data_IF_022868517603
#
_entry.id   IF_022868517603
#
_cell.length_a   1.000
_cell.length_b   1.000
_cell.length_c   1.000
_cell.angle_alpha   90.00
_cell.angle_beta   90.00
_cell.angle_gamma   90.00
#
_symmetry.space_group_name_H-M   'P 1'
#
loop_
_entity.id
_entity.type
_entity.pdbx_description
1 polymer ?
#
# COMPACT_ATOMS: atom_id res chain seq x y z
N UNK A 1 14.60 -4.35 -19.20
CA UNK A 1 14.43 -5.39 -20.72
C UNK A 1 13.31 -5.68 -20.38
N UNK A 2 12.10 -5.18 -20.24
CA UNK A 2 10.99 -5.22 -19.61
C UNK A 2 9.57 -5.94 -19.74
N UNK A 3 10.15 -7.14 -18.88
CA UNK A 3 8.30 -7.73 -18.70
C UNK A 3 7.33 -7.17 -17.79
N UNK A 4 6.69 -7.02 -18.29
CA UNK A 4 5.37 -5.65 -17.67
C UNK A 4 4.47 -6.77 -17.08
N UNK A 5 3.46 -6.30 -16.02
CA UNK A 5 2.22 -7.06 -15.50
C UNK A 5 1.04 -5.93 -15.85
N UNK A 6 -0.32 -5.85 -16.68
CA UNK A 6 -1.13 -5.11 -16.42
C UNK A 6 -2.04 -4.94 -15.29
N UNK A 7 -2.19 -3.44 -14.63
CA UNK A 7 -2.92 -3.38 -13.67
C UNK A 7 -4.36 -2.73 -14.28
N UNK A 8 -5.48 -2.94 -13.67
CA UNK A 8 -6.30 -2.54 -13.35
C UNK A 8 -7.02 -2.30 -12.22
N UNK A 9 -8.05 -1.63 -12.18
CA UNK A 9 -8.48 -0.42 -11.07
C UNK A 9 -9.36 0.82 -11.35
N UNK A 10 -9.36 1.22 -10.64
CA UNK A 10 -9.83 3.04 -10.49
C UNK A 10 -8.52 3.81 -11.02
N UNK A 11 -9.40 4.58 -12.20
CA UNK A 11 -8.22 5.69 -12.70
C UNK A 11 -7.13 6.89 -11.47
N UNK A 12 -7.89 6.68 -10.70
CA UNK A 12 -7.10 7.74 -9.82
C UNK A 12 -6.14 6.99 -8.77
N UNK A 13 -6.37 5.60 -8.87
CA UNK A 13 -5.43 4.61 -7.60
C UNK A 13 -4.53 4.42 -8.89
N UNK A 14 -4.61 3.99 -9.92
CA UNK A 14 -3.72 3.55 -10.81
C UNK A 14 -3.11 4.83 -11.41
N UNK A 15 -3.37 6.08 -11.53
CA UNK A 15 -2.66 7.46 -11.87
C UNK A 15 -1.73 7.75 -9.98
N UNK A 16 -1.92 7.39 -9.28
CA UNK A 16 -1.66 7.53 -7.74
C UNK A 16 -0.17 6.57 -7.97
N UNK A 17 -0.60 5.11 -8.65
CA UNK A 17 0.71 4.32 -8.77
C UNK A 17 1.76 4.88 -9.32
N UNK A 18 0.91 5.34 -10.62
CA UNK A 18 2.02 6.05 -11.83
C UNK A 18 2.86 7.46 -11.05
N UNK A 19 2.25 8.36 -10.82
CA UNK A 19 2.95 9.28 -9.57
C UNK A 19 4.30 8.81 -8.60
N UNK A 20 3.79 7.76 -7.76
CA UNK A 20 4.66 7.30 -7.08
C UNK A 20 5.96 6.06 -7.30
N UNK A 21 5.92 5.82 -8.29
CA UNK A 21 6.84 5.01 -8.91
C UNK A 21 7.04 5.30 -10.54
N UNK A 22 6.52 6.75 -11.21
CA UNK A 22 6.94 6.84 -12.45
C UNK A 22 8.76 6.28 -13.03
N UNK A 23 9.36 6.16 -12.12
CA UNK A 23 10.70 6.04 -12.19
C UNK A 23 11.34 5.06 -11.27
N UNK A 24 12.26 4.59 -11.68
CA UNK A 24 13.04 3.44 -10.44
C UNK A 24 12.61 2.40 -10.76
N UNK A 25 12.78 1.34 -9.69
CA UNK A 25 12.40 -0.33 -9.19
C UNK A 25 11.70 -0.83 -8.26
N UNK A 26 10.47 -0.94 -8.55
CA UNK A 26 9.68 -1.17 -9.61
C UNK A 26 9.23 0.35 -10.24
N UNK A 27 8.73 0.09 -11.47
CA UNK A 27 8.26 1.14 -12.14
C UNK A 27 6.82 0.92 -12.51
N UNK A 28 6.05 2.12 -12.33
CA UNK A 28 4.47 2.27 -12.65
C UNK A 28 4.34 3.01 -14.13
N UNK A 29 3.84 2.44 -15.12
CA UNK A 29 3.85 3.29 -16.12
C UNK A 29 2.24 3.47 -16.70
N UNK A 30 2.11 4.20 -17.52
CA UNK A 30 0.46 4.43 -18.70
C UNK A 30 1.20 4.55 -19.95
N UNK A 31 0.74 3.25 -20.30
CA UNK A 31 0.66 3.29 -22.06
C UNK A 31 -0.37 2.97 -22.97
N UNK A 32 -0.54 3.38 -24.26
CA UNK A 32 -1.50 3.56 -24.76
C UNK A 32 -2.53 2.57 -24.55
N UNK A 33 -2.23 1.31 -23.98
CA UNK A 33 -2.86 0.10 -24.13
C UNK A 33 -3.97 -0.04 -22.19
N UNK A 34 -2.77 0.52 -21.25
CA UNK A 34 -2.96 0.45 -19.92
C UNK A 34 -2.08 0.70 -18.75
N UNK A 35 -2.28 0.34 -18.04
CA UNK A 35 -1.34 0.55 -16.70
C UNK A 35 -0.68 -0.29 -16.71
N UNK A 36 1.00 -0.62 -16.55
CA UNK A 36 1.43 -1.61 -16.47
C UNK A 36 2.40 -1.83 -15.02
N UNK A 37 2.99 -2.55 -14.45
CA UNK A 37 3.60 -2.80 -13.50
C UNK A 37 5.09 -3.59 -14.17
N UNK A 38 6.38 -2.46 -13.85
CA UNK A 38 7.62 -3.22 -14.56
C UNK A 38 8.49 -3.35 -13.33
N UNK A 39 9.21 -4.55 -13.84
CA UNK A 39 10.09 -4.85 -12.72
C UNK A 39 11.29 -6.00 -13.08
N UNK A 40 12.98 -5.56 -12.66
CA UNK A 40 13.76 -6.77 -13.18
C UNK A 40 13.16 -8.07 -12.67
N UNK A 41 12.29 -8.23 -11.45
CA UNK A 41 12.22 -9.10 -11.03
C UNK A 41 11.25 -10.25 -11.29
N UNK A 42 10.56 -9.73 -12.48
CA UNK A 42 10.06 -10.50 -13.44
C UNK A 42 11.11 -10.89 -15.23
N UNK A 43 11.60 -10.44 -15.05
CA UNK A 43 12.40 -10.66 -16.24
C UNK A 43 12.71 -12.06 -15.97
N UNK A 44 12.98 -12.90 -17.22
CA UNK A 44 13.24 -14.28 -17.35
C UNK A 44 12.00 -15.19 -16.46
N UNK A 45 10.66 -15.15 -15.89
CA UNK A 45 9.60 -15.76 -15.52
C UNK A 45 8.43 -15.72 -16.47
N UNK A 46 8.58 -15.32 -17.73
CA UNK A 46 7.52 -15.31 -18.65
C UNK A 46 6.83 -16.77 -19.05
N UNK A 47 8.06 -17.77 -19.45
CA UNK A 47 7.98 -18.91 -19.48
C UNK A 47 7.12 -20.03 -18.27
N UNK A 48 7.46 -19.19 -16.73
CA UNK A 48 6.83 -19.77 -15.54
C UNK A 48 6.02 -18.83 -14.93
N UNK A 49 4.93 -18.94 -15.28
CA UNK A 49 3.41 -18.26 -15.16
C UNK A 49 2.66 -18.23 -13.79
N UNK A 50 3.00 -19.32 -13.10
CA UNK A 50 2.97 -19.13 -11.75
C UNK A 50 4.33 -18.52 -10.83
N UNK A 51 5.05 -18.68 -11.45
CA UNK A 51 6.26 -17.80 -10.55
C UNK A 51 6.03 -16.48 -10.85
N UNK A 52 6.09 -16.20 -12.26
CA UNK A 52 5.39 -14.92 -12.88
C UNK A 52 4.24 -14.06 -11.78
N UNK A 53 3.51 -14.67 -11.98
CA UNK A 53 1.89 -14.25 -11.33
C UNK A 53 2.12 -14.34 -9.76
N UNK A 54 3.12 -14.92 -8.89
CA UNK A 54 3.32 -14.86 -7.72
C UNK A 54 4.07 -13.80 -7.23
N UNK A 55 5.34 -13.61 -8.18
CA UNK A 55 6.34 -12.40 -8.13
C UNK A 55 5.71 -11.10 -8.11
N UNK A 56 4.61 -11.05 -9.09
CA UNK A 56 3.84 -9.71 -9.67
C UNK A 56 2.75 -9.20 -8.52
N UNK A 57 2.42 -10.45 -7.90
CA UNK A 57 1.23 -10.46 -6.79
C UNK A 57 1.96 -9.31 -5.77
N UNK A 58 2.89 -10.06 -5.36
CA UNK A 58 4.09 -9.69 -4.29
C UNK A 58 4.46 -8.10 -4.61
N UNK A 59 4.92 -7.84 -5.85
CA UNK A 59 5.51 -6.66 -5.86
C UNK A 59 4.31 -5.59 -5.91
N UNK A 60 2.81 -6.11 -6.47
CA UNK A 60 1.47 -5.11 -6.43
C UNK A 60 1.16 -4.96 -5.13
N UNK A 61 1.56 -5.99 -3.95
CA UNK A 61 1.25 -5.75 -2.45
C UNK A 61 1.93 -4.93 -2.30
N UNK A 62 3.37 -5.16 -2.34
CA UNK A 62 4.17 -3.29 -1.63
C UNK A 62 3.99 -2.45 -2.12
N UNK A 63 3.75 -1.95 -3.81
CA UNK A 63 3.69 -1.17 -4.39
C UNK A 63 2.12 -0.74 -3.61
N UNK A 64 1.27 -1.10 -3.87
CA UNK A 64 -0.12 -0.88 -2.67
C UNK A 64 -0.13 -0.54 -1.35
N UNK A 65 0.83 -1.01 -0.91
CA UNK A 65 1.06 -0.81 0.76
C UNK A 65 2.07 0.58 0.74
N UNK A 66 2.85 0.84 -0.04
CA UNK A 66 3.22 2.48 -0.10
C UNK A 66 2.59 3.34 -0.49
N UNK A 67 1.34 2.99 -1.37
CA UNK A 67 0.51 3.98 -2.36
C UNK A 67 -0.47 4.16 -1.21
N UNK A 68 -0.76 3.08 -0.20
CA UNK A 68 -1.95 3.38 0.94
C UNK A 68 -1.55 4.12 2.25
N UNK A 69 -0.52 3.79 2.45
CA UNK A 69 0.30 4.89 3.35
C UNK A 69 0.19 6.32 3.29
N UNK A 70 0.76 6.38 1.88
CA UNK A 70 0.73 7.94 1.42
C UNK A 70 -0.29 8.50 1.30
N UNK A 71 -1.44 7.50 0.37
CA UNK A 71 -2.29 8.72 0.30
C UNK A 71 -3.73 7.85 0.68
N UNK A 72 -4.36 8.78 1.81
CA UNK A 72 -5.70 8.02 2.80
C UNK A 72 -6.54 7.64 1.32
N UNK A 73 -7.01 8.28 0.15
CA UNK A 73 -8.30 8.16 -0.64
C UNK A 73 -7.64 6.67 -1.58
N UNK A 74 -6.48 6.40 -1.70
CA UNK A 74 -6.02 4.97 -2.26
C UNK A 74 -7.05 3.99 -1.97
N UNK A 75 -7.27 3.03 -3.08
CA UNK A 75 -8.01 2.11 -3.42
C UNK A 75 -6.83 0.81 -3.79
N UNK A 76 -6.89 -0.79 -3.17
CA UNK A 76 -6.08 -1.45 -4.19
C UNK A 76 -6.92 -1.16 -5.39
N UNK A 77 -4.99 -1.32 -6.39
CA UNK A 77 -5.34 -1.97 -7.87
C UNK A 77 -5.67 -3.71 -7.62
N UNK A 78 -5.52 -4.40 -8.90
CA UNK A 78 -5.53 -5.67 -9.07
C UNK A 78 -4.46 -5.88 -10.36
N UNK A 79 -4.24 -6.95 -10.31
CA UNK A 79 -3.51 -7.43 -12.11
C UNK A 79 -4.70 -8.00 -12.33
N UNK A 80 -4.64 -7.61 -13.74
CA UNK A 80 -5.44 -8.15 -14.75
C UNK A 80 -5.51 -9.45 -15.54
N UNK A 81 -4.51 -9.90 -14.84
CA UNK A 81 -3.46 -11.38 -14.98
C UNK A 81 -2.79 -11.37 -16.91
N UNK A 82 -2.60 -10.38 -17.28
CA UNK A 82 -2.04 -9.87 -18.98
C UNK A 82 -0.69 -9.49 -18.43
N UNK A 83 0.23 -10.30 -18.93
CA UNK A 83 1.88 -9.68 -19.29
C UNK A 83 2.21 -9.93 -20.26
N UNK A 84 3.01 -8.45 -20.82
CA UNK A 84 3.98 -8.09 -22.11
C UNK A 84 5.24 -7.99 -21.63
N UNK A 85 5.71 -9.10 -22.94
CA UNK A 85 7.69 -9.47 -22.80
C UNK A 85 7.47 -8.20 -23.81
N UNK A 86 8.76 -6.90 -23.89
CA UNK A 86 9.14 -6.15 -24.59
C UNK A 86 10.75 -7.10 -25.20
N UNK A 87 11.00 -7.91 -24.57
CA UNK A 87 12.27 -8.32 -24.44
C UNK A 87 13.18 -9.57 -26.16
N UNK A 88 11.59 -9.35 -27.12
CA UNK A 88 11.99 -10.10 -28.09
C UNK A 88 11.85 -8.88 -29.45
N UNK A 89 12.27 -10.22 -30.68
CA UNK A 89 11.57 -9.61 -32.19
C UNK A 89 9.89 -9.44 -32.39
N UNK A 90 9.55 -8.74 -32.05
CA UNK A 90 7.88 -9.03 -31.30
C UNK A 90 7.24 -8.62 -29.72
N UNK A 91 6.57 -7.91 -29.72
CA UNK A 91 5.61 -8.18 -28.20
C UNK A 91 4.50 -9.23 -27.94
N UNK A 92 5.20 -10.47 -27.46
CA UNK A 92 4.96 -11.22 -26.88
C UNK A 92 3.48 -10.77 -25.73
N UNK A 93 2.38 -11.60 -25.57
CA UNK A 93 1.17 -11.29 -24.41
C UNK A 93 1.07 -12.91 -23.93
N UNK A 94 1.79 -12.78 -22.80
CA UNK A 94 1.01 -14.46 -21.80
C UNK A 94 0.02 -13.68 -21.08
N UNK A 95 -1.36 -14.71 -20.54
CA UNK A 95 -2.31 -14.55 -20.06
C UNK A 95 -1.95 -15.69 -19.43
N UNK A 96 -2.09 -15.42 -17.76
CA UNK A 96 -1.99 -15.83 -16.67
C UNK A 96 -3.60 -16.12 -16.11
N UNK A 97 -4.29 -17.04 -16.14
CA UNK A 97 -6.00 -17.07 -15.64
C UNK A 97 -5.62 -17.09 -14.38
N UNK A 98 -5.68 -15.81 -13.34
CA UNK A 98 -6.34 -16.28 -11.87
C UNK A 98 -8.02 -15.65 -11.71
N UNK A 99 -8.90 -16.30 -11.49
CA UNK A 99 -10.31 -16.07 -11.30
C UNK A 99 -10.33 -15.03 -10.30
N UNK A 100 -10.84 -13.85 -10.13
CA UNK A 100 -12.01 -13.47 -9.26
C UNK A 100 -12.27 -12.06 -9.99
N UNK A 101 -13.22 -11.85 -10.60
CA UNK A 101 -13.71 -10.24 -10.65
C UNK A 101 -14.66 -9.34 -10.42
N UNK A 102 -14.33 -8.33 -10.25
CA UNK A 102 -15.37 -7.41 -9.25
C UNK A 102 -15.48 -6.49 -10.34
N UNK A 103 -16.40 -5.47 -10.47
CA UNK A 103 -16.61 -4.57 -11.53
C UNK A 103 -17.96 -3.30 -11.00
N UNK A 104 -16.93 -1.94 -10.71
CA UNK A 104 -17.64 -0.95 -10.29
C UNK A 104 -17.34 0.46 -11.44
N UNK A 105 -18.78 0.70 -11.77
CA UNK A 105 -18.91 2.30 -12.25
C UNK A 105 -19.11 3.66 -10.87
N UNK A 106 -18.25 4.58 -11.46
CA UNK A 106 -18.61 5.59 -10.96
C UNK A 106 -18.48 6.96 -11.54
N UNK A 107 -19.59 8.15 -11.61
CA UNK A 107 -19.51 9.32 -12.39
C UNK A 107 -18.98 10.47 -11.84
N UNK A 108 -18.04 11.16 -12.83
CA UNK A 108 -17.70 12.57 -12.29
C UNK A 108 -18.21 13.51 -12.98
N UNK A 109 -18.05 14.82 -12.02
CA UNK A 109 -18.07 15.89 -13.12
C UNK A 109 -16.80 16.80 -12.99
N UNK A 110 -16.18 17.07 -14.37
CA UNK A 110 -15.11 17.76 -14.34
C UNK A 110 -15.16 19.45 -14.00
N UNK A 111 -14.24 19.74 -12.90
CA UNK A 111 -13.97 21.17 -13.06
C UNK A 111 -12.48 21.53 -13.73
N UNK A 112 -12.33 22.11 -14.83
CA UNK A 112 -10.88 22.61 -15.10
C UNK A 112 -10.74 24.19 -14.88
N UNK A 113 -9.43 23.68 -13.93
CA UNK A 113 -8.57 24.91 -13.73
C UNK A 113 -7.33 24.94 -14.36
N UNK A 114 -7.01 26.17 -15.29
CA UNK A 114 -5.64 25.98 -15.64
C UNK A 114 -5.05 27.40 -14.80
N UNK A 115 -3.65 27.03 -14.46
CA UNK A 115 -2.30 27.85 -14.52
C UNK A 115 -1.05 27.41 -14.56
N UNK A 116 0.44 27.95 -15.21
CA UNK A 116 1.61 27.76 -14.85
C UNK A 116 2.01 28.16 -14.32
N UNK A 117 3.28 27.29 -13.56
CA UNK A 117 4.33 27.95 -12.78
C UNK A 117 5.53 26.48 -13.57
N UNK A 118 6.56 26.74 -13.97
CA UNK A 118 8.01 26.16 -14.76
C UNK A 118 8.05 25.32 -13.15
N UNK A 119 8.49 24.15 -13.44
CA UNK A 119 8.61 22.96 -11.91
C UNK A 119 10.27 23.41 -11.87
N UNK A 120 10.34 23.50 -10.40
CA UNK A 120 11.96 22.99 -9.94
C UNK A 120 12.56 21.46 -10.15
N UNK A 121 13.19 20.88 -9.79
CA UNK A 121 13.58 19.38 -10.36
C UNK A 121 12.36 18.63 -9.57
N UNK A 122 11.83 17.89 -9.80
CA UNK A 122 10.37 17.16 -9.46
C UNK A 122 11.92 16.51 -8.60
N UNK A 123 11.48 16.32 -6.95
CA UNK A 123 11.70 14.94 -6.32
C UNK A 123 11.67 14.01 -6.94
N UNK A 124 12.32 13.14 -7.41
CA UNK A 124 12.32 11.40 -7.47
C UNK A 124 11.22 11.17 -6.55
N UNK A 125 9.95 10.11 -7.73
CA UNK A 125 8.85 9.43 -7.02
C UNK A 125 9.77 8.85 -5.56
N UNK A 126 8.69 8.90 -4.50
CA UNK A 126 9.20 8.23 -3.14
C UNK A 126 9.17 6.45 -3.00
N UNK A 127 8.10 6.24 -4.11
CA UNK A 127 7.49 4.41 -3.89
C UNK A 127 8.85 3.37 -3.76
N UNK A 128 9.81 3.96 -5.39
CA UNK A 128 11.10 2.99 -5.33
C UNK A 128 12.35 3.20 -4.08
N UNK A 129 12.13 3.74 -3.76
CA UNK A 129 13.03 4.35 -2.17
C UNK A 129 12.30 3.34 -0.78
N UNK A 130 11.45 3.20 -0.97
CA UNK A 130 10.90 2.68 0.15
C UNK A 130 10.88 1.21 0.01
N UNK A 131 10.40 1.17 -1.03
CA UNK A 131 10.72 -0.66 -1.58
C UNK A 131 12.29 -0.99 -1.38
N UNK A 132 12.77 -0.09 -1.50
CA UNK A 132 14.30 -0.20 -1.63
C UNK A 132 15.01 -0.34 0.13
N UNK A 133 13.92 0.16 0.96
CA UNK A 133 14.59 0.01 2.64
C UNK A 133 13.53 -1.44 2.66
N UNK A 134 12.24 -1.80 2.24
CA UNK A 134 11.38 -2.91 2.69
C UNK A 134 12.79 -3.96 2.25
N UNK A 135 13.23 -4.02 0.95
CA UNK A 135 14.22 -5.53 0.71
C UNK A 135 15.69 -5.58 1.60
N UNK A 136 15.79 -4.42 2.40
CA UNK A 136 16.95 -4.17 3.64
C UNK A 136 16.59 -4.25 4.62
N UNK A 137 15.29 -4.45 4.92
CA UNK A 137 14.19 -4.12 6.48
C UNK A 137 13.41 -5.25 6.73
N UNK A 138 13.27 -6.37 7.05
CA UNK A 138 11.94 -7.08 7.36
C UNK A 138 11.01 -6.28 7.92
N UNK A 139 11.26 -5.96 9.47
CA UNK A 139 9.98 -4.84 9.44
C UNK A 139 9.33 -4.37 8.68
N UNK A 140 9.90 -3.34 7.90
CA UNK A 140 9.17 -2.82 6.44
C UNK A 140 8.36 -3.54 5.56
N UNK A 141 9.20 -4.69 5.18
CA UNK A 141 8.40 -5.29 4.48
C UNK A 141 7.22 -5.91 4.96
N UNK A 142 7.17 -6.92 6.15
CA UNK A 142 5.87 -7.40 6.81
C UNK A 142 5.07 -6.56 7.18
N UNK A 143 5.22 -4.63 7.14
CA UNK A 143 4.30 -4.13 7.30
C UNK A 143 3.46 -3.88 5.67
N UNK A 144 4.42 -3.76 4.94
CA UNK A 144 4.14 -3.59 3.51
C UNK A 144 3.32 -4.61 3.38
N UNK A 145 3.34 -5.96 3.47
CA UNK A 145 2.45 -6.78 3.31
C UNK A 145 1.42 -6.98 3.50
N UNK A 146 0.80 -6.35 5.12
CA UNK A 146 -0.21 -6.08 5.44
C UNK A 146 -1.24 -4.50 5.03
N UNK A 147 -0.31 -3.45 5.04
CA UNK A 147 -0.60 -2.40 4.20
C UNK A 147 -1.06 -2.79 2.72
N UNK A 148 -0.27 -3.56 1.82
CA UNK A 148 -0.92 -3.88 0.34
C UNK A 148 -1.70 -5.22 0.06
N UNK A 149 -2.59 -5.43 1.37
CA UNK A 149 -3.79 -6.35 0.91
C UNK A 149 -4.91 -5.89 0.06
N UNK A 150 -5.20 -6.77 -0.44
CA UNK A 150 -5.74 -6.44 -1.38
C UNK A 150 -7.64 -5.81 -1.22
N UNK A 151 -8.03 -6.23 0.08
CA UNK A 151 -9.48 -5.59 0.88
C UNK A 151 -9.20 -3.86 0.73
N UNK A 152 -10.48 -3.68 0.58
CA UNK A 152 -10.43 -1.97 0.19
C UNK A 152 -10.03 -1.50 1.79
N UNK A 153 -10.54 -1.86 2.41
CA UNK A 153 -10.44 -0.96 4.30
C UNK A 153 -9.48 -2.16 4.72
N UNK A 154 -8.69 -1.54 5.67
CA UNK A 154 -8.27 -2.62 6.81
C UNK A 154 -8.73 -3.12 7.88
N UNK A 155 -8.47 -4.44 8.55
CA UNK A 155 -9.25 -4.54 9.75
C UNK A 155 -8.91 -3.95 11.27
N UNK A 156 -9.30 -3.84 11.92
CA UNK A 156 -8.93 -3.78 13.46
C UNK A 156 -7.35 -4.97 13.74
N UNK A 157 -7.58 -5.89 13.12
CA UNK A 157 -6.26 -6.82 13.63
C UNK A 157 -5.33 -6.39 12.62
N UNK A 158 -5.10 -6.11 10.81
CA UNK A 158 -4.19 -5.64 10.16
C UNK A 158 -3.44 -4.20 10.99
N UNK A 159 -4.62 -3.26 11.10
CA UNK A 159 -3.68 -1.97 11.99
C UNK A 159 -3.13 -2.37 13.02
N UNK A 160 -3.64 -3.18 13.89
CA UNK A 160 -2.93 -3.22 14.97
C UNK A 160 -1.53 -4.64 15.20
N UNK A 161 -1.36 -5.47 13.83
CA UNK A 161 -0.44 -5.75 13.54
C UNK A 161 0.87 -4.66 12.96
N UNK A 162 0.24 -3.61 12.25
CA UNK A 162 0.88 -2.69 11.60
C UNK A 162 1.93 -2.10 12.97
N UNK A 163 0.76 -1.33 13.58
CA UNK A 163 1.10 -1.30 15.21
C UNK A 163 2.59 -2.28 15.51
N UNK A 164 1.78 -3.08 16.29
CA UNK A 164 3.02 -4.21 16.72
C UNK A 164 4.37 -4.40 16.03
N UNK A 165 4.38 -4.00 14.94
CA UNK A 165 5.71 -4.30 13.95
C UNK A 165 6.47 -3.03 14.22
N UNK A 166 5.93 -1.55 14.22
CA UNK A 166 6.47 -0.16 14.25
C UNK A 166 6.70 -0.32 15.71
N UNK A 167 6.11 -0.73 16.72
CA UNK A 167 6.65 -0.43 17.98
C UNK A 167 7.84 -1.37 18.77
N UNK A 168 7.92 -2.87 17.62
CA UNK A 168 8.57 -4.02 18.23
C UNK A 168 9.91 -3.14 17.80
N UNK A 169 9.63 -2.53 16.27
CA UNK A 169 10.97 -2.09 15.49
C UNK A 169 12.26 -0.99 16.28
N UNK A 170 11.19 -0.11 17.00
CA UNK A 170 11.61 1.27 17.71
C UNK A 170 12.01 0.57 19.04
N UNK A 171 12.01 -0.99 19.47
CA UNK A 171 12.06 -1.07 20.73
C UNK A 171 11.11 -1.02 22.17
N UNK A 172 9.84 -1.03 21.53
CA UNK A 172 8.89 -1.06 22.26
C UNK A 172 8.08 0.42 22.86
N UNK A 173 7.33 0.15 23.69
CA UNK A 173 5.96 1.30 23.71
C UNK A 173 6.55 2.53 24.87
N UNK A 174 7.53 2.57 25.46
CA UNK A 174 8.11 3.81 25.87
C UNK A 174 9.18 4.46 25.10
N UNK A 175 9.84 3.64 23.91
CA UNK A 175 10.54 4.04 23.26
C UNK A 175 10.13 4.38 21.61
N UNK A 176 8.58 4.21 21.47
CA UNK A 176 7.81 4.75 20.50
C UNK A 176 7.12 6.07 21.26
N UNK A 177 6.65 6.13 22.56
CA UNK A 177 6.39 6.99 22.94
C UNK A 177 7.76 8.69 22.64
N UNK A 178 8.46 8.17 22.90
CA UNK A 178 9.67 8.68 23.24
C UNK A 178 9.89 9.52 21.63
N UNK A 179 9.81 9.08 20.90
CA UNK A 179 9.62 9.24 19.11
C UNK A 179 8.82 10.58 18.92
N UNK A 180 7.49 10.72 19.44
CA UNK A 180 7.09 11.30 19.54
C UNK A 180 6.21 11.65 18.37
N UNK A 181 6.13 10.76 17.63
CA UNK A 181 5.36 10.31 16.91
C UNK A 181 3.62 10.58 16.21
N UNK A 182 3.23 10.10 17.91
CA UNK A 182 1.86 10.04 17.84
C UNK A 182 1.33 10.62 19.60
N UNK A 183 0.42 11.51 19.46
CA UNK A 183 0.27 11.72 20.89
C UNK A 183 -0.34 10.60 22.00
N UNK A 184 0.12 10.63 23.26
CA UNK A 184 -0.66 9.62 24.37
C UNK A 184 -2.05 9.47 24.07
N UNK A 185 -2.89 10.62 23.79
CA UNK A 185 -4.24 10.58 23.83
C UNK A 185 -4.46 9.53 22.12
N UNK A 186 -3.92 9.65 21.45
CA UNK A 186 -4.08 9.19 20.05
C UNK A 186 -3.76 7.55 19.94
N UNK A 187 -2.79 7.08 20.37
CA UNK A 187 -1.94 5.90 20.80
C UNK A 187 -3.18 5.40 22.14
N UNK A 188 -3.50 5.69 22.77
CA UNK A 188 -5.08 5.53 23.90
C UNK A 188 -6.02 4.75 23.02
N UNK A 189 -6.65 5.85 22.35
CA UNK A 189 -7.74 5.71 21.63
C UNK A 189 -7.53 4.65 20.74
N UNK A 190 -6.77 4.64 19.87
CA UNK A 190 -6.03 3.62 18.88
C UNK A 190 -6.70 2.25 19.50
N UNK A 191 -5.48 2.36 20.81
CA UNK A 191 -5.22 1.09 21.64
C UNK A 191 -6.91 0.18 22.02
N UNK A 192 -7.78 1.24 22.81
CA UNK A 192 -9.16 0.99 23.09
C UNK A 192 -10.10 0.57 22.07
N UNK A 193 -9.79 1.36 21.28
CA UNK A 193 -10.69 0.68 20.00
C UNK A 193 -10.80 -0.56 19.01
N UNK A 194 -9.48 -0.73 18.84
CA UNK A 194 -8.60 -1.83 17.90
C UNK A 194 -9.02 -3.15 19.01
N UNK A 195 -9.26 -2.69 20.54
CA UNK A 195 -8.99 -3.71 21.54
C UNK A 195 -10.29 -4.30 21.94
N UNK A 196 -11.39 -3.10 22.28
CA UNK A 196 -12.43 -3.43 22.72
C UNK A 196 -13.91 -3.68 22.45
N UNK A 197 -14.50 -4.48 22.70
CA UNK A 197 -15.70 -5.34 22.13
C UNK A 197 -16.79 -4.17 21.99
N UNK A 198 -16.62 -3.16 23.45
CA UNK A 198 -17.93 -2.22 23.22
C UNK A 198 -17.65 -1.49 22.77
N UNK A 199 -16.23 -0.69 21.82
CA UNK A 199 -16.14 0.07 21.26
C UNK A 199 -16.36 -0.67 19.68
N UNK A 200 -15.85 -1.61 19.37
CA UNK A 200 -15.44 -1.93 18.47
C UNK A 200 -16.34 -3.07 17.57
N UNK A 201 -17.38 -3.69 18.93
CA UNK A 201 -18.05 -5.05 18.90
C UNK A 201 -17.53 -6.34 17.90
N UNK A 202 -17.62 -6.77 17.22
CA UNK A 202 -17.63 -7.96 16.70
C UNK A 202 -16.07 -7.77 15.88
N UNK A 203 -15.76 -6.48 15.47
CA UNK A 203 -14.42 -6.17 15.01
C UNK A 203 -13.36 -6.14 15.72
N UNK A 204 -13.45 -5.92 16.99
CA UNK A 204 -12.62 -5.82 18.07
C UNK A 204 -11.47 -6.95 17.50
N UNK A 205 -10.63 -6.88 17.89
CA UNK A 205 -9.55 -7.96 18.56
C UNK A 205 -10.06 -8.94 19.28
N UNK A 206 -10.11 -8.52 20.48
CA UNK A 206 -11.28 -9.44 21.82
C UNK A 206 -12.26 -9.37 21.86
N UNK A 207 -12.55 -10.87 22.09
CA UNK A 207 -14.14 -10.81 21.79
C UNK A 207 -14.49 -11.07 24.10
N UNK A 208 -13.60 -10.28 24.49
CA UNK A 208 -14.21 -10.10 25.56
C UNK A 208 -13.32 -9.48 26.33
N UNK A 209 -13.16 -8.46 27.21
CA UNK A 209 -12.22 -7.19 28.32
C UNK A 209 -13.18 -7.16 29.60
N UNK A 210 -12.41 -7.13 30.67
CA UNK A 210 -13.42 -7.35 32.32
C UNK A 210 -13.11 -5.33 32.16
N UNK A 211 -12.04 -4.74 31.43
CA UNK A 211 -11.34 -3.17 31.40
C UNK A 211 -13.08 -2.57 31.09
N UNK A 212 -13.17 -1.51 31.39
CA UNK A 212 -14.19 -0.18 31.03
C UNK A 212 -13.57 0.56 29.88
N UNK A 213 -13.71 0.62 28.98
CA UNK A 213 -13.47 1.55 27.88
C UNK A 213 -13.75 3.11 28.68
N UNK A 214 -12.59 3.62 28.06
CA UNK A 214 -12.23 5.22 29.01
C UNK A 214 -11.67 6.05 28.12
N UNK A 215 -12.64 7.34 27.76
CA UNK A 215 -11.61 8.47 26.66
C UNK A 215 -12.05 8.54 25.39
N UNK A 216 -11.38 9.00 24.97
CA UNK A 216 -11.58 9.02 23.15
C UNK A 216 -11.44 7.41 22.67
N UNK A 217 -12.26 7.62 21.41
CA UNK A 217 -12.30 6.37 20.69
C UNK A 217 -11.96 6.42 18.86
N UNK A 218 -11.79 5.74 18.02
CA UNK A 218 -11.87 5.88 17.24
C UNK A 218 -12.81 5.01 16.18
N UNK A 219 -13.20 5.74 14.72
CA UNK A 219 -13.91 4.40 14.03
C UNK A 219 -12.90 4.09 13.16
N UNK A 220 -13.19 3.10 12.29
CA UNK A 220 -11.64 2.57 12.27
C UNK A 220 -11.31 3.18 11.02
N UNK A 221 -11.49 4.20 9.78
CA UNK A 221 -11.14 5.30 9.18
C UNK A 221 -9.63 6.13 9.90
N UNK A 222 -10.17 6.41 11.22
CA UNK A 222 -9.65 7.69 11.59
C UNK A 222 -8.01 6.39 12.45
N UNK A 223 -8.53 4.91 12.48
CA UNK A 223 -7.45 4.14 13.20
C UNK A 223 -6.37 3.91 11.60
N UNK A 224 -7.09 3.99 10.52
CA UNK A 224 -6.18 3.89 9.08
C UNK A 224 -5.37 5.12 9.13
N UNK A 225 -6.12 5.88 9.23
CA UNK A 225 -5.59 7.43 9.37
C UNK A 225 -4.59 7.78 10.47
N UNK A 226 -4.70 7.05 11.46
CA UNK A 226 -3.50 7.29 12.82
C UNK A 226 -2.30 6.09 11.94
N UNK A 227 -2.57 4.73 12.08
CA UNK A 227 -1.43 3.79 11.41
C UNK A 227 -0.85 4.42 10.12
N UNK A 228 -1.38 5.52 9.23
CA UNK A 228 -0.10 5.76 8.02
C UNK A 228 0.47 7.04 8.54
N UNK A 229 0.40 7.78 9.32
CA UNK A 229 0.82 8.78 10.10
C UNK A 229 1.89 8.34 10.62
N UNK A 230 1.68 6.98 11.34
CA UNK A 230 2.72 6.53 12.09
C UNK A 230 3.85 5.21 11.37
N UNK A 231 3.61 4.93 10.42
CA UNK A 231 4.21 4.32 9.30
C UNK A 231 4.93 5.37 8.51
N UNK A 232 4.58 6.65 8.04
CA UNK A 232 5.49 7.73 7.81
C UNK A 232 6.00 7.92 8.62
N UNK A 233 5.97 8.73 9.37
CA UNK A 233 6.96 9.34 10.56
C UNK A 233 8.05 8.41 10.87
N UNK A 234 7.72 6.70 11.16
CA UNK A 234 8.71 5.61 11.45
C UNK A 234 9.86 5.58 10.09
N UNK A 235 9.25 5.58 8.73
CA UNK A 235 9.53 5.39 7.71
C UNK A 235 11.03 6.39 7.09
N UNK A 236 10.48 8.03 8.00
CA UNK A 236 11.31 8.45 7.84
C UNK A 236 12.16 8.80 8.53
N UNK A 237 12.39 7.95 9.64
CA UNK A 237 13.35 7.79 10.60
C UNK A 237 14.38 6.78 9.97
N UNK A 238 14.33 6.11 9.30
CA UNK A 238 14.62 5.10 9.10
C UNK A 238 15.60 5.89 7.45
N UNK A 239 15.38 6.37 6.93
CA UNK A 239 15.80 7.08 5.56
C UNK A 239 17.19 8.19 6.01
#
# INVERSE_FOLDING_TARGET
MTVMARLEGNVFDLDALVELFAEGEPQVSKEAEGYYLASAELEGLIDDGGRLLATASQLLQHTTGVARALDSSFRPVTLSGQFVDTSGEGKRHHVVVAGTAEVRCKAMAVGVVTAASQPAPLAPPPGPALLQLARGHADVADALDILGQSSVSLSWNDLWKVFEIVRHNVGGGEALAGKGWTSPADAKAFKQSANHPAISGAAARHARRSDTPSGQTMTLAEGEGFIRQLVVAWWDSLA
#
